data_IF_889099593317
#
_entry.id   IF_889099593317
#
_cell.length_a   1.000
_cell.length_b   1.000
_cell.length_c   1.000
_cell.angle_alpha   90.00
_cell.angle_beta   90.00
_cell.angle_gamma   90.00
#
_symmetry.space_group_name_H-M   'P 1'
#
loop_
_entity.id
_entity.type
_entity.pdbx_description
1 polymer ?
#
# COMPACT_ATOMS: atom_id res chain seq x y z
N UNK A 1 -33.21 -50.31 -47.19
CA UNK A 1 -31.54 -49.44 -47.37
C UNK A 1 -32.50 -48.32 -48.10
N UNK A 2 -31.73 -46.93 -47.13
CA UNK A 2 -30.67 -46.72 -47.03
C UNK A 2 -30.23 -45.69 -45.93
N UNK A 3 -29.67 -45.93 -44.78
CA UNK A 3 -29.54 -45.03 -43.66
C UNK A 3 -28.33 -43.92 -44.01
N UNK A 4 -28.54 -42.48 -44.00
CA UNK A 4 -27.78 -41.13 -44.27
C UNK A 4 -27.86 -40.32 -43.02
N UNK A 5 -27.15 -40.89 -41.49
CA UNK A 5 -26.70 -39.94 -40.43
C UNK A 5 -25.72 -38.58 -41.04
N UNK A 6 -26.74 -37.76 -40.77
CA UNK A 6 -25.67 -36.13 -40.86
C UNK A 6 -25.20 -35.54 -39.58
N UNK A 7 -23.90 -36.05 -39.13
CA UNK A 7 -23.21 -35.78 -37.84
C UNK A 7 -23.14 -34.25 -38.27
N UNK A 8 -23.57 -33.45 -37.49
CA UNK A 8 -23.17 -31.79 -37.17
C UNK A 8 -22.06 -32.13 -36.23
N UNK A 9 -21.10 -30.91 -36.32
CA UNK A 9 -19.90 -30.41 -35.81
C UNK A 9 -20.70 -29.77 -34.47
N UNK A 10 -20.82 -30.36 -32.95
CA UNK A 10 -21.02 -29.49 -32.29
C UNK A 10 -19.68 -29.05 -32.02
N UNK A 11 -19.31 -27.61 -32.13
CA UNK A 11 -18.34 -26.43 -32.07
C UNK A 11 -18.43 -26.23 -30.56
N UNK A 12 -17.42 -27.38 -29.65
CA UNK A 12 -17.40 -26.46 -27.88
C UNK A 12 -16.49 -25.00 -28.08
N UNK A 13 -17.44 -24.35 -28.33
CA UNK A 13 -16.74 -23.25 -27.62
C UNK A 13 -16.48 -22.82 -26.20
N UNK A 14 -15.05 -23.11 -25.84
CA UNK A 14 -14.12 -23.27 -25.08
C UNK A 14 -14.40 -21.82 -24.30
N UNK A 15 -15.16 -21.41 -23.86
CA UNK A 15 -15.16 -20.02 -22.96
C UNK A 15 -14.31 -20.07 -22.18
N UNK A 16 -12.34 -19.71 -22.52
CA UNK A 16 -11.66 -19.01 -21.52
C UNK A 16 -12.56 -18.98 -19.69
N UNK A 17 -12.46 -19.10 -19.45
CA UNK A 17 -12.69 -18.73 -17.85
C UNK A 17 -11.51 -17.99 -17.76
N UNK A 18 -11.44 -16.77 -18.34
CA UNK A 18 -10.15 -15.53 -17.24
C UNK A 18 -10.35 -15.83 -15.79
N UNK A 19 -9.52 -15.98 -15.31
CA UNK A 19 -9.73 -15.08 -14.19
C UNK A 19 -9.61 -13.97 -14.24
N UNK A 20 -10.67 -13.34 -14.15
CA UNK A 20 -10.19 -11.57 -13.54
C UNK A 20 -9.25 -11.52 -12.40
N UNK A 21 -8.36 -11.54 -12.70
CA UNK A 21 -7.57 -10.79 -11.25
C UNK A 21 -7.75 -9.93 -11.32
N UNK A 22 -8.58 -9.74 -9.46
CA UNK A 22 -8.71 -7.78 -9.40
C UNK A 22 -7.22 -6.96 -9.32
N UNK A 23 -6.89 -6.30 -10.27
CA UNK A 23 -6.08 -5.74 -10.29
C UNK A 23 -6.01 -4.37 -8.96
N UNK A 24 -5.39 -4.38 -8.67
CA UNK A 24 -5.28 -3.23 -7.21
C UNK A 24 -5.39 -1.91 -8.14
N UNK A 25 -5.95 -1.42 -7.87
CA UNK A 25 -6.38 0.14 -8.58
C UNK A 25 -6.05 0.96 -7.03
N UNK A 26 -4.74 1.64 -7.44
CA UNK A 26 -3.37 2.57 -7.08
C UNK A 26 -4.72 3.61 -6.50
N UNK A 27 -4.84 3.87 -5.11
CA UNK A 27 -5.78 5.19 -4.59
C UNK A 27 -5.28 6.23 -5.35
N UNK A 28 -6.60 7.11 -5.10
CA UNK A 28 -6.33 8.42 -5.51
C UNK A 28 -5.36 9.26 -4.95
N UNK A 29 -5.63 9.23 -3.50
CA UNK A 29 -4.96 9.45 -2.66
C UNK A 29 -3.74 8.79 -1.72
N UNK A 30 -3.17 9.39 -0.53
CA UNK A 30 -2.94 8.65 0.02
C UNK A 30 -3.15 7.58 1.21
N UNK A 31 -4.44 8.11 1.08
CA UNK A 31 -5.28 7.02 2.58
C UNK A 31 -5.34 5.47 2.15
N UNK A 32 -5.09 4.79 3.41
CA UNK A 32 -4.73 3.40 3.04
C UNK A 32 -3.93 3.03 4.18
N UNK A 33 -4.15 1.68 3.93
CA UNK A 33 -2.85 1.01 4.48
C UNK A 33 -1.26 0.57 3.53
N UNK A 34 -0.15 1.06 4.37
CA UNK A 34 1.17 0.89 3.29
C UNK A 34 1.66 -0.47 4.13
N UNK A 35 2.87 -0.33 3.37
CA UNK A 35 3.78 -1.05 4.03
C UNK A 35 5.09 -0.52 3.32
N UNK A 36 6.21 -0.65 4.31
CA UNK A 36 7.21 -0.56 4.48
C UNK A 36 8.48 -0.79 4.35
N UNK A 37 9.30 -0.96 4.28
CA UNK A 37 11.37 -1.21 3.65
C UNK A 37 11.77 -1.88 5.06
N UNK A 38 11.22 -1.32 6.32
CA UNK A 38 11.57 -1.36 7.77
C UNK A 38 10.47 -2.05 8.28
N UNK A 39 9.79 -3.09 7.59
CA UNK A 39 9.12 -3.73 8.32
C UNK A 39 7.76 -3.36 8.95
N UNK A 40 7.30 -2.08 8.56
CA UNK A 40 6.66 -1.18 9.48
C UNK A 40 4.94 -1.56 8.51
N UNK A 41 4.17 -1.18 9.13
CA UNK A 41 2.79 -0.70 9.39
C UNK A 41 2.30 0.34 9.19
N UNK A 42 1.87 1.27 8.17
CA UNK A 42 1.24 2.58 8.21
C UNK A 42 -0.01 2.98 7.69
N UNK A 43 -1.06 3.67 8.22
CA UNK A 43 -2.01 3.77 8.57
C UNK A 43 -2.47 5.38 7.98
N UNK A 44 -3.01 5.71 6.67
CA UNK A 44 -2.30 6.95 6.40
C UNK A 44 -3.83 7.59 5.96
N UNK A 45 -4.10 8.50 6.44
CA UNK A 45 -5.17 9.40 6.37
C UNK A 45 -4.96 10.64 5.62
N UNK A 46 -4.99 10.94 4.75
CA UNK A 46 -5.33 12.33 4.06
C UNK A 46 -6.38 12.96 3.95
N UNK A 47 -6.36 14.39 4.47
CA UNK A 47 -7.50 15.46 4.31
C UNK A 47 -7.13 16.84 3.62
N UNK A 48 -8.13 16.57 2.06
CA UNK A 48 -7.29 18.18 1.47
C UNK A 48 -5.56 17.90 1.21
N UNK A 49 -5.07 18.42 1.58
CA UNK A 49 -3.68 18.40 1.67
C UNK A 49 -2.92 18.25 2.84
N UNK A 50 -3.49 18.18 4.16
CA UNK A 50 -2.85 17.56 5.25
C UNK A 50 -3.27 16.13 5.26
N UNK A 51 -1.85 15.58 5.97
CA UNK A 51 -1.65 14.03 6.16
C UNK A 51 -1.33 13.72 7.57
N UNK A 52 -1.61 12.47 7.85
CA UNK A 52 -1.67 11.78 9.31
C UNK A 52 -1.24 10.57 8.79
N UNK A 53 -0.66 9.75 9.90
CA UNK A 53 -0.46 8.71 9.97
C UNK A 53 -0.21 7.94 11.51
N UNK A 54 -0.53 6.59 11.47
CA UNK A 54 0.40 5.87 12.32
C UNK A 54 0.63 5.17 12.26
N UNK A 55 2.78 5.04 12.50
CA UNK A 55 3.30 3.71 11.94
C UNK A 55 3.42 2.89 13.35
N UNK A 56 3.93 1.56 12.68
CA UNK A 56 3.47 0.86 13.18
C UNK A 56 5.09 -0.69 13.31
N UNK A 57 5.93 -0.98 14.28
CA UNK A 57 6.99 -1.41 13.65
C UNK A 57 6.27 -2.93 13.34
N UNK A 58 6.51 -4.22 12.83
CA UNK A 58 5.65 -6.10 12.84
C UNK A 58 5.57 -6.23 13.95
N UNK A 59 5.60 -6.27 15.18
CA UNK A 59 5.42 -6.91 16.16
C UNK A 59 4.34 -6.16 17.02
N UNK A 60 3.35 -5.48 15.80
CA UNK A 60 2.25 -4.75 16.57
C UNK A 60 2.56 -3.32 16.84
N UNK A 61 3.44 -2.95 16.60
CA UNK A 61 3.72 -1.65 17.49
C UNK A 61 4.93 -1.57 18.69
N UNK A 62 5.13 -2.93 19.11
CA UNK A 62 6.24 -2.98 20.82
C UNK A 62 7.25 -2.25 20.36
N UNK A 63 8.17 -2.63 19.55
CA UNK A 63 9.42 -1.99 19.19
C UNK A 63 9.20 -0.46 19.21
N UNK A 64 8.31 0.18 18.26
CA UNK A 64 8.04 1.50 17.89
C UNK A 64 7.00 1.69 17.28
N UNK A 65 6.55 2.51 17.40
CA UNK A 65 4.88 3.42 17.28
C UNK A 65 5.27 4.69 17.09
N UNK A 66 4.88 5.49 16.00
CA UNK A 66 4.74 6.75 15.87
C UNK A 66 3.53 7.37 15.19
N UNK A 67 3.66 8.81 15.31
CA UNK A 67 2.35 9.38 14.81
C UNK A 67 3.34 10.68 13.54
N UNK A 68 2.77 11.10 12.04
CA UNK A 68 2.91 11.89 11.67
C UNK A 68 2.02 12.58 11.60
N UNK A 69 2.19 14.05 11.54
CA UNK A 69 1.59 15.23 10.72
C UNK A 69 2.34 15.72 9.65
N UNK A 70 2.01 15.84 8.69
CA UNK A 70 2.47 16.87 7.22
C UNK A 70 1.77 17.38 6.28
N UNK A 71 1.76 18.10 5.65
CA UNK A 71 1.38 19.02 4.32
C UNK A 71 1.76 18.04 3.27
N UNK A 72 0.83 17.79 2.27
CA UNK A 72 1.11 17.69 0.73
C UNK A 72 0.78 18.54 -0.15
N UNK A 73 2.21 18.73 -1.17
CA UNK A 73 2.05 19.80 -2.00
C UNK A 73 2.87 18.95 -3.40
N UNK A 74 1.71 18.92 -4.43
CA UNK A 74 1.83 18.01 -5.24
C UNK A 74 2.51 16.70 -4.92
N UNK A 75 3.47 16.32 -5.08
CA UNK A 75 4.48 14.76 -5.15
C UNK A 75 5.28 14.98 -3.98
N UNK A 76 4.95 15.93 -2.90
CA UNK A 76 6.02 15.91 -1.87
C UNK A 76 4.89 16.22 -0.87
N UNK A 77 5.81 15.50 0.47
CA UNK A 77 5.10 15.47 1.91
C UNK A 77 6.30 16.03 2.48
N UNK A 78 5.93 17.15 3.50
CA UNK A 78 6.63 17.37 4.75
C UNK A 78 5.82 17.69 5.99
N UNK A 79 6.70 17.25 6.89
CA UNK A 79 5.96 16.86 8.47
C UNK A 79 7.33 16.41 9.24
N UNK A 80 6.35 16.29 10.38
CA UNK A 80 7.30 15.87 11.46
C UNK A 80 6.58 14.72 12.50
N UNK A 81 7.23 13.59 13.09
CA UNK A 81 7.12 12.48 13.42
C UNK A 81 7.42 12.55 14.78
N UNK A 82 7.19 11.70 15.57
CA UNK A 82 7.34 11.30 17.21
C UNK A 82 6.82 9.95 17.38
N UNK A 83 7.48 9.04 18.20
CA UNK A 83 7.38 7.83 18.72
C UNK A 83 6.19 8.37 19.99
N UNK A 84 4.97 7.22 19.91
CA UNK A 84 4.50 7.51 20.94
C UNK A 84 5.04 6.34 22.09
N UNK A 85 4.57 6.06 23.19
CA UNK A 85 4.34 5.70 24.91
C UNK A 85 3.97 3.88 24.47
N UNK A 86 3.42 4.03 22.72
CA UNK A 86 3.00 1.99 22.77
C UNK A 86 4.51 1.25 22.14
N UNK A 87 5.65 1.74 22.42
CA UNK A 87 6.71 1.03 21.60
C UNK A 87 7.63 1.93 22.70
N UNK A 88 9.03 1.07 22.71
CA UNK A 88 10.09 1.41 23.43
C UNK A 88 10.80 3.08 23.39
N UNK A 89 10.65 2.96 21.10
CA UNK A 89 11.38 3.82 21.27
C UNK A 89 11.08 5.26 21.63
N UNK A 90 11.34 6.52 21.68
CA UNK A 90 10.98 7.96 21.74
C UNK A 90 11.94 8.72 21.11
N UNK A 91 12.24 8.44 19.87
CA UNK A 91 12.64 9.28 18.48
C UNK A 91 11.55 10.33 18.35
N UNK A 92 12.15 11.40 17.60
CA UNK A 92 11.10 12.27 16.84
C UNK A 92 11.84 12.82 15.73
N UNK A 93 11.19 13.95 14.80
CA UNK A 93 12.03 14.40 14.10
C UNK A 93 11.42 14.95 12.29
N UNK A 94 11.63 15.49 11.45
CA UNK A 94 11.39 15.99 10.31
C UNK A 94 11.07 15.04 9.24
N UNK A 95 10.35 15.01 8.54
CA UNK A 95 10.58 13.84 7.42
C UNK A 95 9.93 14.55 6.53
N UNK A 96 10.35 14.29 5.25
CA UNK A 96 10.22 14.77 3.82
C UNK A 96 9.80 13.37 2.82
N UNK A 97 8.56 13.45 1.65
CA UNK A 97 8.27 11.84 1.56
C UNK A 97 8.42 13.02 -0.30
N UNK A 98 8.58 11.70 -0.97
CA UNK A 98 8.35 12.17 -2.68
C UNK A 98 7.18 10.88 -2.85
N UNK A 99 5.85 11.16 -3.67
CA UNK A 99 5.17 10.13 -4.10
C UNK A 99 5.10 9.69 -5.64
N UNK A 100 5.08 8.83 -5.65
CA UNK A 100 5.05 8.03 -7.30
C UNK A 100 3.82 7.71 -7.81
N UNK A 101 3.75 8.14 -9.07
CA UNK A 101 2.78 7.95 -10.05
C UNK A 101 1.99 9.46 -10.45
N UNK A 102 1.39 9.43 -11.02
CA UNK A 102 0.46 11.11 -11.88
C UNK A 102 -0.75 11.20 -12.18
N UNK A 103 -1.52 10.19 -11.95
CA UNK A 103 -3.22 10.21 -11.81
C UNK A 103 -3.62 9.69 -10.38
N UNK A 104 -2.62 8.85 -9.55
CA UNK A 104 -2.38 8.15 -8.64
C UNK A 104 -1.41 7.65 -7.98
N UNK A 105 -1.74 7.34 -6.47
CA UNK A 105 -0.56 6.89 -5.73
C UNK A 105 0.26 5.87 -5.76
N UNK A 106 1.19 5.59 -6.42
CA UNK A 106 1.49 4.17 -6.57
C UNK A 106 2.67 3.68 -5.15
N UNK A 107 2.81 5.06 -4.48
CA UNK A 107 3.77 4.82 -3.05
C UNK A 107 4.35 6.07 -3.32
N UNK A 108 5.27 6.13 -1.73
CA UNK A 108 6.20 6.97 -1.77
C UNK A 108 7.41 6.93 -0.87
N UNK A 109 8.35 7.43 -0.98
CA UNK A 109 9.87 7.12 -0.92
C UNK A 109 10.47 8.76 0.13
N UNK A 110 11.05 8.33 0.85
CA UNK A 110 11.84 9.36 2.06
C UNK A 110 12.70 9.69 0.96
N UNK A 111 12.71 11.66 1.15
CA UNK A 111 13.63 12.13 0.36
C UNK A 111 14.35 12.75 1.23
N UNK A 112 14.10 12.41 2.29
CA UNK A 112 14.63 13.42 3.41
C UNK A 112 14.71 13.17 5.02
N UNK A 113 15.20 12.57 5.93
CA UNK A 113 14.64 12.62 7.70
C UNK A 113 15.71 13.35 8.25
N UNK A 114 14.83 13.22 9.85
CA UNK A 114 16.15 13.88 10.60
C UNK A 114 15.46 12.93 12.09
N UNK A 115 15.93 12.42 13.13
CA UNK A 115 15.65 11.53 14.36
C UNK A 115 15.56 10.30 14.17
N UNK A 116 16.87 9.59 13.39
CA UNK A 116 17.04 8.04 12.92
C UNK A 116 15.40 7.63 12.06
N UNK A 117 15.00 8.31 11.72
CA UNK A 117 13.46 7.53 11.12
C UNK A 117 14.16 5.80 10.00
N UNK A 118 13.48 5.27 10.36
CA UNK A 118 13.62 3.77 9.72
C UNK A 118 12.91 3.52 8.43
N UNK A 119 11.91 3.83 8.02
CA UNK A 119 11.17 3.41 6.45
C UNK A 119 11.64 4.69 5.59
N UNK A 120 11.94 3.79 4.09
CA UNK A 120 12.22 4.59 3.18
C UNK A 120 11.41 4.70 1.91
N UNK A 121 10.70 3.04 1.90
CA UNK A 121 9.85 3.16 0.73
C UNK A 121 8.88 2.06 1.05
N UNK A 122 7.76 2.70 0.05
CA UNK A 122 6.24 2.21 1.08
C UNK A 122 5.34 2.04 -0.19
N UNK A 123 4.88 0.99 -0.06
CA UNK A 123 3.94 0.20 -0.75
C UNK A 123 2.38 0.01 -0.51
N UNK A 124 1.59 -0.29 -1.63
CA UNK A 124 0.18 -1.06 -0.45
C UNK A 124 0.28 -2.57 -1.36
N UNK A 125 0.01 -2.93 -0.17
CA UNK A 125 0.07 -4.65 -0.40
C UNK A 125 -0.81 -5.05 -1.00
N UNK A 126 -0.78 -5.43 -2.58
CA UNK A 126 -1.71 -5.88 -3.41
C UNK A 126 -2.40 -6.85 -3.09
N UNK A 127 -3.18 -6.99 -2.74
CA UNK A 127 -3.75 -9.08 -2.29
C UNK A 127 -4.26 -9.26 -3.27
N UNK A 128 -3.70 -10.14 -4.08
CA UNK A 128 -5.07 -10.86 -5.20
C UNK A 128 -5.29 -12.19 -4.85
N UNK A 129 -4.95 -12.35 -3.25
CA UNK A 129 -5.21 -13.63 -2.32
C UNK A 129 -5.24 -13.08 -1.61
N UNK A 130 -6.78 -13.04 -0.74
CA UNK A 130 -7.26 -13.05 0.53
C UNK A 130 -7.32 -14.45 0.92
N UNK A 131 -6.29 -15.24 0.95
CA UNK A 131 -6.15 -16.73 1.90
C UNK A 131 -4.27 -16.82 1.50
N UNK A 132 -3.69 -16.35 2.61
CA UNK A 132 -2.76 -16.85 3.15
C UNK A 132 -1.90 -15.33 3.63
N UNK A 133 -1.64 -16.20 5.46
CA UNK A 133 -0.66 -15.62 5.87
C UNK A 133 0.68 -15.48 5.47
N UNK A 134 1.55 -14.85 5.09
CA UNK A 134 2.80 -15.14 5.33
C UNK A 134 3.74 -15.27 6.41
N UNK A 135 4.25 -16.74 6.74
CA UNK A 135 4.86 -16.89 7.70
C UNK A 135 5.43 -15.48 9.06
#
# INVERSE_FOLDING_TARGET
MNRLFFLAPLTLCAALLGTAHASCAAPKDMNGVWRANDGGTYYVRQLGNQVWWLGQSSDGGKTWTHVFSGVRSGNTVKGTWADVPRGQVRSSGALTLTLSGVNSVLGFKRASATGGFGGSSWYMPCDDVILNPVP
#
